data_IF_510865885057
#
_entry.id   IF_510865885057
#
_cell.length_a   1.000
_cell.length_b   1.000
_cell.length_c   1.000
_cell.angle_alpha   90.00
_cell.angle_beta   90.00
_cell.angle_gamma   90.00
#
_symmetry.space_group_name_H-M   'P 1'
#
loop_
_entity.id
_entity.type
_entity.pdbx_description
1 polymer ?
#
# COMPACT_ATOMS: atom_id res chain seq x y z
N UNK A 1 5.65 23.96 -9.39
CA UNK A 1 4.93 22.83 -9.49
C UNK A 1 5.65 21.64 -8.20
N UNK A 2 5.22 21.18 -7.48
CA UNK A 2 6.34 20.34 -6.67
C UNK A 2 6.02 19.00 -7.42
N UNK A 3 7.93 18.72 -7.77
CA UNK A 3 8.09 17.56 -8.45
C UNK A 3 7.61 16.34 -7.45
N UNK A 4 7.10 15.40 -8.05
CA UNK A 4 6.75 14.22 -7.23
C UNK A 4 8.06 13.83 -6.74
N UNK A 5 7.37 13.93 -4.96
CA UNK A 5 9.02 13.61 -4.06
C UNK A 5 9.47 12.01 -4.76
N UNK A 6 8.81 11.22 -4.94
CA UNK A 6 9.29 10.00 -5.04
C UNK A 6 10.24 9.48 -6.40
N UNK A 7 10.56 10.65 -7.31
CA UNK A 7 11.83 10.52 -8.43
C UNK A 7 13.56 10.40 -8.03
N UNK A 8 13.82 10.74 -6.72
CA UNK A 8 15.07 11.05 -6.54
C UNK A 8 15.50 9.74 -6.17
N UNK A 9 14.71 8.72 -5.24
CA UNK A 9 14.96 7.79 -4.50
C UNK A 9 15.39 6.39 -4.95
N UNK A 10 15.09 6.10 -5.85
CA UNK A 10 15.21 4.77 -6.68
C UNK A 10 16.08 3.86 -6.74
N UNK A 11 17.27 5.07 -6.72
CA UNK A 11 18.25 4.68 -6.58
C UNK A 11 19.23 4.28 -5.29
N UNK A 12 18.87 4.94 -4.57
CA UNK A 12 19.06 4.62 -3.25
C UNK A 12 18.35 3.22 -2.24
N UNK A 13 17.09 3.68 -3.10
CA UNK A 13 15.90 2.26 -2.50
C UNK A 13 17.19 0.47 -2.95
N UNK A 14 17.43 0.39 -4.07
CA UNK A 14 18.63 -0.52 -4.40
C UNK A 14 19.45 -0.80 -3.52
N UNK A 15 20.52 -0.22 -3.30
CA UNK A 15 21.67 -0.05 -2.57
C UNK A 15 21.41 -0.41 -1.46
N UNK A 16 20.24 0.06 -0.13
CA UNK A 16 19.92 0.26 0.95
C UNK A 16 19.21 -1.61 0.70
N UNK A 17 19.35 -2.27 0.15
CA UNK A 17 18.79 -3.57 0.22
C UNK A 17 20.23 -4.50 0.38
N UNK A 18 21.23 -4.02 0.20
CA UNK A 18 22.53 -5.09 0.24
C UNK A 18 23.16 -5.04 1.98
N UNK A 19 22.45 -3.87 2.79
CA UNK A 19 22.87 -3.33 3.70
C UNK A 19 22.48 -4.33 5.13
N UNK A 20 23.50 -4.97 5.74
CA UNK A 20 23.02 -5.42 7.44
C UNK A 20 22.19 -4.48 7.94
N UNK A 21 20.97 -4.77 8.38
CA UNK A 21 20.08 -3.79 9.35
C UNK A 21 20.67 -3.92 10.62
N UNK A 22 21.17 -2.56 11.38
CA UNK A 22 21.48 -2.64 12.66
C UNK A 22 20.37 -2.72 13.27
N UNK A 23 20.45 -3.76 14.19
CA UNK A 23 18.82 -4.12 14.85
C UNK A 23 19.15 -3.69 16.14
N UNK A 24 20.17 -2.46 16.44
CA UNK A 24 20.42 -1.85 17.49
C UNK A 24 19.51 -0.89 17.66
N UNK A 25 18.76 -0.35 16.96
CA UNK A 25 17.83 0.84 16.81
C UNK A 25 16.00 -0.14 16.37
N UNK A 26 15.45 0.10 17.37
CA UNK A 26 14.39 -1.04 17.63
C UNK A 26 13.01 0.13 17.59
N UNK A 27 12.98 0.85 16.35
CA UNK A 27 11.61 1.96 16.22
C UNK A 27 10.25 0.81 16.65
N UNK A 28 9.19 1.55 17.76
CA UNK A 28 8.06 0.70 18.14
C UNK A 28 7.36 1.14 16.79
N UNK A 29 6.79 0.09 16.84
CA UNK A 29 5.71 0.08 15.21
C UNK A 29 4.47 -0.23 16.73
N UNK A 30 3.42 0.83 15.78
CA UNK A 30 2.07 0.48 16.26
C UNK A 30 0.83 -0.47 15.48
N UNK A 31 0.19 -1.57 15.64
CA UNK A 31 -0.22 -2.78 15.11
C UNK A 31 -1.53 -2.71 15.69
N UNK A 32 -2.65 -2.18 15.26
CA UNK A 32 -3.99 -2.16 15.09
C UNK A 32 -4.31 -3.34 13.88
N UNK A 33 -6.02 -3.61 14.55
CA UNK A 33 -6.66 -4.49 13.78
C UNK A 33 -7.78 -3.30 13.15
N UNK A 34 -7.65 -3.41 12.00
CA UNK A 34 -8.50 -2.49 11.14
C UNK A 34 -10.06 -3.20 10.65
N UNK A 35 -11.07 -2.87 10.32
CA UNK A 35 -11.80 -3.30 9.67
C UNK A 35 -12.53 -2.58 8.47
N UNK A 36 -12.35 -3.11 7.12
CA UNK A 36 -12.81 -2.33 5.86
C UNK A 36 -13.89 -2.75 5.59
N UNK A 37 -15.27 -1.74 5.01
CA UNK A 37 -16.16 -2.41 4.59
C UNK A 37 -16.04 -2.75 2.93
N UNK A 38 -17.27 -3.63 2.36
CA UNK A 38 -17.70 -4.02 1.14
C UNK A 38 -17.14 -2.48 0.42
N UNK A 39 -16.21 -2.64 -0.80
CA UNK A 39 -15.90 -1.57 -1.11
C UNK A 39 -15.44 -1.78 -2.90
N UNK A 40 -15.57 -0.49 -3.88
CA UNK A 40 -15.06 -0.20 -4.93
C UNK A 40 -13.96 0.03 -4.52
N UNK A 41 -12.97 -0.43 -5.42
CA UNK A 41 -11.60 0.61 -5.72
C UNK A 41 -11.17 0.90 -7.52
N UNK A 42 -11.08 2.02 -7.74
CA UNK A 42 -10.84 2.15 -8.80
C UNK A 42 -9.25 2.18 -9.43
N UNK A 43 -8.94 1.83 -9.45
CA UNK A 43 -7.29 1.23 -10.17
C UNK A 43 -6.43 2.17 -10.95
N UNK A 44 -5.57 2.24 -11.32
CA UNK A 44 -4.34 2.44 -12.69
C UNK A 44 -3.62 1.04 -12.85
N UNK A 45 -3.98 0.39 -13.70
CA UNK A 45 -2.85 -1.00 -13.91
C UNK A 45 -1.50 -0.48 -14.37
N UNK A 46 -0.54 -0.83 -14.52
CA UNK A 46 0.58 -0.64 -14.96
C UNK A 46 0.77 -2.60 -15.91
N UNK A 47 1.72 -2.18 -16.57
CA UNK A 47 2.78 -3.70 -17.40
C UNK A 47 2.84 -4.54 -16.78
N UNK A 48 3.89 -4.40 -15.88
CA UNK A 48 4.73 -5.88 -15.23
C UNK A 48 4.80 -5.22 -14.13
N UNK A 49 4.40 -3.89 -13.22
CA UNK A 49 5.75 -3.62 -12.03
C UNK A 49 4.83 -4.75 -11.22
N UNK A 50 6.06 -4.61 -10.28
CA UNK A 50 5.57 -5.53 -8.73
C UNK A 50 5.46 -4.65 -7.49
N UNK A 51 6.44 -3.30 -7.91
CA UNK A 51 6.94 -2.52 -6.71
C UNK A 51 6.25 -0.90 -7.43
N UNK A 52 6.62 -0.01 -6.46
CA UNK A 52 6.18 1.47 -6.78
C UNK A 52 7.41 1.88 -7.90
N UNK A 53 7.99 1.80 -7.82
CA UNK A 53 9.39 2.34 -8.64
C UNK A 53 9.24 2.21 -9.56
N UNK A 54 8.97 0.49 -10.44
CA UNK A 54 8.96 0.00 -11.69
C UNK A 54 7.61 0.60 -12.18
N UNK A 55 6.47 0.71 -10.97
CA UNK A 55 5.11 1.11 -11.35
C UNK A 55 5.16 2.49 -12.12
N UNK A 56 6.63 3.77 -11.17
CA UNK A 56 6.27 5.10 -11.95
C UNK A 56 6.76 5.14 -13.25
N UNK A 57 7.78 3.99 -13.62
CA UNK A 57 8.55 3.98 -15.18
C UNK A 57 7.39 3.63 -16.03
N UNK A 58 6.29 2.87 -15.65
CA UNK A 58 5.26 2.29 -16.56
C UNK A 58 3.98 3.53 -16.41
N UNK A 59 3.82 4.25 -15.75
CA UNK A 59 2.36 4.89 -15.55
C UNK A 59 3.01 6.20 -15.14
N UNK A 60 2.02 7.42 -15.56
CA UNK A 60 2.14 8.84 -15.67
C UNK A 60 2.24 9.32 -14.21
N UNK A 61 3.22 9.98 -13.93
CA UNK A 61 2.93 10.94 -12.64
C UNK A 61 1.51 11.10 -12.27
N UNK A 62 0.39 11.78 -13.86
CA UNK A 62 -0.39 12.36 -13.65
C UNK A 62 -1.13 11.65 -13.11
N UNK A 63 -1.63 10.04 -12.63
CA UNK A 63 -2.44 9.10 -12.45
C UNK A 63 -2.81 9.35 -10.67
N UNK A 64 -1.77 9.84 -10.14
CA UNK A 64 -1.61 10.31 -8.75
C UNK A 64 -2.58 11.51 -8.42
N UNK A 65 -2.30 12.82 -9.35
CA UNK A 65 -2.95 14.00 -8.79
C UNK A 65 -4.92 13.59 -9.73
N UNK A 66 -4.72 12.91 -10.59
CA UNK A 66 -6.22 12.12 -10.95
C UNK A 66 -7.09 11.14 -9.61
N UNK A 67 -6.38 10.23 -9.02
CA UNK A 67 -7.00 9.66 -7.89
C UNK A 67 -6.83 11.10 -6.80
N UNK A 68 -5.90 11.46 -6.67
CA UNK A 68 -6.38 12.69 -5.65
C UNK A 68 -7.18 13.81 -5.46
N UNK A 69 -7.85 13.58 -6.39
CA UNK A 69 -9.46 14.48 -7.04
C UNK A 69 -10.45 13.72 -6.70
N UNK A 70 -9.99 12.01 -6.57
CA UNK A 70 -11.37 11.11 -6.25
C UNK A 70 -12.20 11.26 -4.87
N UNK A 71 -12.99 11.12 -4.62
CA UNK A 71 -13.25 11.18 -3.41
C UNK A 71 -12.80 9.98 -2.45
N UNK A 72 -12.30 10.04 -1.52
CA UNK A 72 -11.90 8.50 -0.83
C UNK A 72 -12.49 8.18 0.44
N UNK A 73 -12.63 6.56 0.66
CA UNK A 73 -13.22 6.19 2.21
C UNK A 73 -12.35 6.14 2.45
N UNK A 74 -10.61 6.39 2.44
CA UNK A 74 -9.79 6.58 3.70
C UNK A 74 -9.05 8.38 3.40
N UNK A 75 -9.98 8.92 2.56
CA UNK A 75 -9.29 10.36 2.07
C UNK A 75 -7.90 10.74 2.18
N UNK A 76 -7.94 10.04 1.27
CA UNK A 76 -6.25 9.77 0.30
C UNK A 76 -6.28 8.45 -0.31
N UNK A 77 -5.94 8.72 -2.18
CA UNK A 77 -5.00 7.36 -2.58
C UNK A 77 -4.02 6.33 -1.67
N UNK A 78 -4.64 5.06 -2.64
CA UNK A 78 -3.92 4.04 -1.84
C UNK A 78 -2.96 3.44 -3.29
N UNK A 79 -1.75 2.87 -2.57
CA UNK A 79 -1.59 1.71 -3.61
C UNK A 79 -1.23 0.38 -3.17
N UNK A 80 -1.37 -0.91 -3.92
CA UNK A 80 -1.88 -2.21 -3.59
C UNK A 80 -0.99 -3.19 -4.19
N UNK A 81 -0.98 -4.03 -3.77
CA UNK A 81 -0.26 -5.15 -3.87
C UNK A 81 -1.54 -6.50 -4.27
N UNK A 82 -1.82 -6.56 -5.50
CA UNK A 82 -2.79 -7.70 -6.11
C UNK A 82 -2.80 -8.87 -5.87
N UNK A 83 -3.70 -9.37 -5.30
CA UNK A 83 -3.45 -11.01 -5.22
C UNK A 83 -4.05 -11.53 -6.74
N UNK A 84 -3.82 -12.84 -6.94
CA UNK A 84 -3.90 -13.25 -8.33
C UNK A 84 -5.26 -13.24 -8.80
N UNK A 85 -6.87 -13.46 -8.13
CA UNK A 85 -7.55 -13.15 -8.38
C UNK A 85 -8.03 -11.53 -8.62
N UNK A 86 -7.40 -10.67 -8.62
CA UNK A 86 -7.65 -9.64 -8.96
C UNK A 86 -6.72 -9.59 -10.18
N UNK A 87 -5.75 -9.86 -10.37
CA UNK A 87 -4.89 -9.82 -11.73
C UNK A 87 -5.62 -9.68 -12.78
N UNK A 88 -4.78 -9.29 -14.01
CA UNK A 88 -5.27 -9.13 -15.34
C UNK A 88 -3.95 -9.78 -15.64
N UNK A 89 -4.44 -10.57 -17.02
CA UNK A 89 -3.08 -11.24 -17.79
C UNK A 89 -2.09 -9.78 -18.70
N UNK A 90 -1.35 -9.82 -17.81
CA UNK A 90 -0.17 -9.14 -18.41
C UNK A 90 -0.26 -7.50 -17.46
N UNK A 91 -0.95 -7.58 -16.41
CA UNK A 91 -0.82 -6.25 -16.25
C UNK A 91 0.07 -6.54 -14.92
N UNK A 92 0.45 -5.28 -14.06
CA UNK A 92 1.34 -5.18 -13.38
C UNK A 92 0.83 -5.88 -11.51
N UNK A 93 1.48 -6.32 -10.83
CA UNK A 93 1.03 -6.73 -9.38
C UNK A 93 0.87 -5.11 -8.52
N UNK A 94 1.41 -4.37 -8.79
CA UNK A 94 1.15 -3.01 -7.96
C UNK A 94 0.58 -2.26 -8.57
N UNK A 95 -0.48 -1.26 -7.95
CA UNK A 95 -1.12 -0.64 -8.51
C UNK A 95 -1.47 0.45 -7.55
N UNK A 96 -1.86 1.69 -8.09
CA UNK A 96 -2.35 2.81 -7.64
C UNK A 96 -3.97 2.99 -8.07
N UNK A 97 -4.68 3.53 -6.84
CA UNK A 97 -5.85 3.85 -6.54
C UNK A 97 -6.67 4.08 -5.47
N UNK A 98 -7.83 4.59 -5.45
CA UNK A 98 -8.68 4.67 -4.62
C UNK A 98 -9.70 3.87 -4.30
N UNK A 99 -10.20 3.71 -2.45
CA UNK A 99 -11.47 3.28 -2.68
C UNK A 99 -12.71 3.96 -2.30
N UNK A 100 -13.07 3.73 -2.58
CA UNK A 100 -14.60 4.20 -3.24
C UNK A 100 -16.35 3.37 -2.32
N UNK A 101 -17.10 4.26 -2.17
CA UNK A 101 -18.48 3.33 -2.07
C UNK A 101 -18.76 2.34 -3.45
N UNK A 102 -19.44 1.29 -2.64
CA UNK A 102 -19.75 0.40 -4.00
C UNK A 102 -20.58 1.34 -4.93
N UNK A 103 -21.36 1.87 -4.89
CA UNK A 103 -21.29 2.62 -6.13
C UNK A 103 -20.91 3.98 -5.93
N UNK A 104 -19.94 4.36 -6.81
CA UNK A 104 -19.11 5.76 -6.58
C UNK A 104 -19.93 7.01 -7.46
N UNK A 105 -19.86 8.37 -6.80
CA UNK A 105 -20.42 9.04 -7.64
C UNK A 105 -19.91 9.49 -8.40
N UNK A 106 -19.90 9.62 -9.59
CA UNK A 106 -19.06 10.03 -10.89
C UNK A 106 -18.84 9.33 -11.91
N UNK A 107 -18.41 9.62 -12.89
CA UNK A 107 -17.57 8.69 -14.10
C UNK A 107 -16.34 7.90 -13.78
N UNK A 108 -16.17 6.69 -14.06
CA UNK A 108 -15.02 6.06 -13.29
C UNK A 108 -13.73 6.65 -15.02
N UNK A 109 -12.39 7.38 -14.38
CA UNK A 109 -12.09 8.14 -15.76
C UNK A 109 -11.39 6.82 -17.16
N UNK A 110 -11.18 7.79 -18.01
CA UNK A 110 -10.58 6.53 -19.64
C UNK A 110 -9.25 6.21 -18.64
N UNK A 111 -8.66 4.97 -19.10
CA UNK A 111 -7.70 3.75 -19.16
C UNK A 111 -7.80 3.78 -17.04
N UNK A 112 -8.70 3.75 -16.84
CA UNK A 112 -8.80 3.34 -14.96
C UNK A 112 -9.84 1.98 -14.91
N UNK A 113 -9.66 1.34 -14.08
CA UNK A 113 -10.36 -0.02 -14.05
C UNK A 113 -10.91 0.05 -12.56
N UNK A 114 -11.65 -0.90 -12.34
CA UNK A 114 -12.32 -1.22 -10.94
C UNK A 114 -12.26 -2.69 -10.28
N UNK A 115 -12.15 -2.68 -9.01
CA UNK A 115 -12.36 -4.14 -8.58
C UNK A 115 -12.81 -4.04 -7.47
N UNK A 116 -13.60 -5.34 -7.25
CA UNK A 116 -14.44 -4.80 -6.47
C UNK A 116 -13.78 -6.02 -4.65
N UNK A 117 -13.81 -5.03 -3.97
CA UNK A 117 -13.15 -5.42 -2.45
C UNK A 117 -14.65 -5.89 -1.45
N UNK A 118 -14.24 -6.75 -0.79
CA UNK A 118 -15.05 -7.32 0.06
C UNK A 118 -14.63 -6.54 1.37
N UNK A 119 -15.91 -6.88 2.09
CA UNK A 119 -15.51 -6.63 3.87
C UNK A 119 -14.54 -7.45 4.49
N UNK A 120 -13.04 -6.72 4.89
CA UNK A 120 -12.19 -7.62 5.24
C UNK A 120 -11.37 -6.71 6.43
N UNK A 121 -10.97 -7.60 7.78
CA UNK A 121 -10.36 -7.18 8.54
C UNK A 121 -8.73 -7.10 8.34
N UNK A 122 -7.85 -6.12 8.38
CA UNK A 122 -6.30 -5.74 7.90
C UNK A 122 -5.91 -5.87 9.62
N UNK A 123 -4.68 -5.83 9.53
CA UNK A 123 -3.55 -5.61 10.70
C UNK A 123 -3.20 -4.47 9.62
N UNK A 124 -3.04 -3.18 10.23
CA UNK A 124 -2.14 -2.14 10.08
C UNK A 124 -1.57 -1.94 10.89
N UNK A 125 -0.02 -1.54 9.92
CA UNK A 125 1.72 -1.44 10.75
C UNK A 125 1.77 0.41 10.79
N UNK A 126 1.69 0.90 11.35
CA UNK A 126 2.12 2.41 11.57
C UNK A 126 3.73 2.61 12.18
N UNK A 127 4.36 2.76 11.79
CA UNK A 127 6.22 3.49 11.59
C UNK A 127 5.82 4.82 12.62
N UNK A 128 6.81 5.11 12.96
CA UNK A 128 7.23 6.65 13.97
C UNK A 128 7.45 7.27 12.26
N UNK A 129 7.00 9.01 13.27
CA UNK A 129 7.29 9.55 12.40
C UNK A 129 8.76 10.06 11.95
N UNK A 130 9.31 10.47 10.66
CA UNK A 130 10.08 10.31 9.77
C UNK A 130 10.56 11.79 9.39
N UNK A 131 12.21 11.65 9.28
CA UNK A 131 12.16 12.80 8.16
C UNK A 131 12.19 12.58 6.60
N UNK A 132 12.21 13.40 5.63
CA UNK A 132 12.19 12.86 4.12
C UNK A 132 13.78 12.31 3.97
N UNK A 133 14.78 12.61 4.64
CA UNK A 133 16.03 11.68 3.93
C UNK A 133 16.05 10.21 4.47
N UNK A 134 14.73 10.04 5.45
CA UNK A 134 15.17 8.48 6.58
C UNK A 134 13.83 8.17 5.48
N UNK A 135 12.80 8.43 4.61
CA UNK A 135 12.00 7.47 4.10
C UNK A 135 12.16 5.91 4.20
N UNK A 136 13.09 5.71 3.23
CA UNK A 136 13.48 4.29 2.76
C UNK A 136 13.73 3.75 4.06
N UNK A 137 13.87 3.84 4.87
CA UNK A 137 14.48 3.49 6.03
C UNK A 137 12.96 2.85 7.33
N UNK A 138 11.97 4.19 7.29
CA UNK A 138 10.52 3.97 7.79
C UNK A 138 9.60 3.07 6.78
N UNK A 139 10.30 2.95 5.62
CA UNK A 139 9.29 1.75 5.44
C UNK A 139 9.82 0.66 5.40
N UNK A 140 11.05 0.65 5.31
CA UNK A 140 12.01 -0.62 5.40
C UNK A 140 11.41 -0.82 6.69
N UNK A 141 11.44 -0.60 7.91
CA UNK A 141 11.15 -0.66 9.32
C UNK A 141 9.83 -1.44 9.26
N UNK A 142 9.19 -1.02 8.88
CA UNK A 142 7.17 -1.57 9.14
C UNK A 142 7.31 -2.65 8.36
N UNK A 143 7.86 -3.13 6.97
CA UNK A 143 7.74 -3.79 5.78
C UNK A 143 8.22 -5.19 7.13
N UNK A 144 9.81 -4.87 7.62
CA UNK A 144 10.30 -5.57 8.51
C UNK A 144 9.63 -6.42 9.69
N UNK A 145 8.54 -5.23 10.55
CA UNK A 145 8.50 -5.60 11.44
C UNK A 145 6.94 -6.70 10.92
N UNK A 146 6.17 -6.32 9.87
CA UNK A 146 5.03 -6.63 9.49
C UNK A 146 5.50 -8.52 9.24
N UNK A 147 6.31 -8.52 8.25
CA UNK A 147 7.16 -9.64 7.86
C UNK A 147 7.14 -10.95 9.06
N UNK A 148 7.71 -10.08 10.07
CA UNK A 148 7.95 -11.22 11.29
C UNK A 148 7.29 -11.09 11.96
N UNK A 149 5.84 -10.51 11.89
CA UNK A 149 4.54 -10.79 13.01
C UNK A 149 3.67 -11.98 12.68
N UNK A 150 3.55 -12.64 13.71
CA UNK A 150 2.53 -13.97 13.89
C UNK A 150 1.10 -13.52 13.94
N UNK A 151 0.15 -13.16 13.22
CA UNK A 151 -0.94 -13.17 13.58
C UNK A 151 -1.90 -14.53 14.25
N UNK A 152 -1.34 -15.32 14.70
CA UNK A 152 -1.71 -16.71 15.29
C UNK A 152 -2.10 -16.12 17.00
N UNK A 153 -0.80 -15.33 17.37
CA UNK A 153 -0.88 -14.57 18.79
C UNK A 153 -2.18 -14.16 19.36
N UNK A 154 -2.82 -12.95 18.15
CA UNK A 154 -4.25 -12.62 18.64
C UNK A 154 -5.34 -13.42 17.82
N UNK A 155 -5.67 -14.75 17.60
CA UNK A 155 -6.39 -15.25 16.73
C UNK A 155 -6.76 -15.66 15.64
N UNK A 156 -5.66 -14.87 14.68
CA UNK A 156 -5.61 -14.65 13.07
C UNK A 156 -4.64 -15.25 12.42
N UNK A 157 -4.76 -15.19 10.82
CA UNK A 157 -3.95 -15.96 10.07
C UNK A 157 -3.80 -14.85 8.89
N UNK A 158 -2.77 -14.60 8.53
CA UNK A 158 -2.73 -13.93 6.89
C UNK A 158 -3.82 -14.33 6.42
N UNK A 159 -4.44 -13.33 5.57
CA UNK A 159 -5.67 -13.93 4.02
C UNK A 159 -4.88 -12.97 3.02
N UNK A 160 -4.02 -13.71 1.98
CA UNK A 160 -3.60 -13.76 0.89
C UNK A 160 -4.09 -13.60 -0.59
N UNK A 161 -5.62 -13.77 0.17
CA UNK A 161 -6.36 -13.46 -0.87
C UNK A 161 -7.05 -11.80 -1.09
N UNK A 162 -6.72 -11.33 -0.21
CA UNK A 162 -6.95 -10.23 -0.54
C UNK A 162 -5.60 -8.72 -0.39
N UNK A 163 -5.85 -7.53 -0.99
CA UNK A 163 -4.88 -7.00 -1.29
C UNK A 163 -3.61 -6.23 -0.24
N UNK A 164 -2.64 -6.72 0.09
CA UNK A 164 -1.76 -5.71 0.28
C UNK A 164 -1.57 -4.30 0.55
N UNK A 165 -1.97 -2.91 1.21
CA UNK A 165 -2.62 -1.99 1.22
C UNK A 165 -1.27 -0.62 1.87
N UNK A 166 -1.00 0.29 1.17
CA UNK A 166 0.41 1.40 1.39
C UNK A 166 -0.72 2.13 1.33
N UNK A 167 -0.55 3.17 2.26
CA UNK A 167 -1.04 4.60 2.67
C UNK A 167 0.33 5.52 1.89
N UNK A 168 0.10 7.06 1.54
CA UNK A 168 1.56 7.26 1.17
C UNK A 168 2.03 7.80 1.99
N UNK A 169 3.42 7.36 1.68
CA UNK A 169 4.50 7.65 3.41
C UNK A 169 4.31 9.39 3.11
N UNK A 170 3.88 9.87 4.62
CA UNK A 170 3.96 11.33 5.24
C UNK A 170 4.55 10.88 6.60
N UNK A 171 5.93 11.83 6.51
CA UNK A 171 6.91 11.83 7.49
C UNK A 171 6.49 12.16 8.86
N UNK A 172 5.03 12.94 8.91
CA UNK A 172 4.40 13.59 10.27
C UNK A 172 3.54 12.10 10.71
N UNK A 173 3.14 11.29 9.93
CA UNK A 173 2.15 10.70 10.40
C UNK A 173 3.11 8.92 10.17
N UNK A 174 4.24 9.14 10.03
CA UNK A 174 4.84 7.93 9.63
C UNK A 174 4.78 6.71 8.51
N UNK A 175 4.65 5.55 8.50
CA UNK A 175 4.44 5.28 7.08
C UNK A 175 3.56 4.06 7.40
N UNK A 176 2.35 3.77 7.12
CA UNK A 176 1.43 2.64 7.02
C UNK A 176 1.27 2.05 6.14
N UNK A 177 1.23 0.90 6.50
CA UNK A 177 1.01 -0.66 5.82
C UNK A 177 -0.14 -1.35 5.94
N UNK A 178 -1.17 -2.14 5.63
CA UNK A 178 -1.96 -3.31 5.89
C UNK A 178 -2.17 -4.42 5.45
N UNK A 179 -1.79 -5.66 6.24
CA UNK A 179 -2.11 -7.25 5.35
C UNK A 179 -3.37 -7.38 6.30
N UNK A 180 -4.28 -7.85 5.04
CA UNK A 180 -5.33 -8.71 5.35
C UNK A 180 -5.22 -9.65 6.12
N UNK A 181 -6.46 -10.15 6.87
CA UNK A 181 -6.17 -10.95 8.31
C UNK A 181 -7.20 -11.58 8.41
N UNK A 182 -7.88 -12.86 8.74
CA UNK A 182 -8.63 -13.79 8.96
C UNK A 182 -8.66 -14.28 10.12
N UNK A 183 -10.14 -14.38 10.76
CA UNK A 183 -10.04 -15.20 11.83
C UNK A 183 -9.53 -16.57 11.70
N UNK A 184 -8.94 -17.58 12.85
CA UNK A 184 -8.27 -18.67 12.84
C UNK A 184 -9.63 -19.40 13.36
N UNK A 185 -10.75 -20.80 12.47
CA UNK A 185 -11.43 -20.86 12.72
C UNK A 185 -11.37 -22.43 13.92
N UNK A 186 -11.74 -22.10 15.09
CA UNK A 186 -11.63 -23.62 15.88
C UNK A 186 -12.40 -24.96 15.52
#
# INVERSE_FOLDING_TARGET
>A
VPIPFFIAYGAKYRELRKENIDMSRIQPIFIQLVRKPERLCIIKRGQCAEDYFAYCQEVSCEVWGILMSMRSLCGEPVAMWLPEKYKKPNTSTYVQGVETETDPPGQIPEGFDTIHLPAAEYLMFQGQPFREEDYCEAIRTVQTAMDGYDPSVIGYCWDDEEPRIQLEPRGQRGYIELRAVRRIRK
#
